data_IF_482188195697
#
_entry.id   IF_482188195697
#
_cell.length_a   1.000
_cell.length_b   1.000
_cell.length_c   1.000
_cell.angle_alpha   90.00
_cell.angle_beta   90.00
_cell.angle_gamma   90.00
#
_symmetry.space_group_name_H-M   'P 1'
#
loop_
_entity.id
_entity.type
_entity.pdbx_description
1 polymer ?
#
# COMPACT_ATOMS: atom_id res chain seq x y z
N UNK A 1 14.49 57.37 13.61
CA UNK A 1 14.70 56.73 12.38
C UNK A 1 15.52 55.46 12.24
N UNK A 2 16.55 55.10 12.95
CA UNK A 2 17.19 54.16 12.55
C UNK A 2 16.84 53.06 13.45
N UNK A 3 16.15 53.55 14.55
CA UNK A 3 16.23 52.32 15.35
C UNK A 3 14.98 51.13 14.84
N UNK A 4 13.83 52.21 14.28
CA UNK A 4 12.86 51.36 13.96
C UNK A 4 13.13 50.50 12.81
N UNK A 5 13.74 51.08 11.81
CA UNK A 5 14.19 50.20 10.75
C UNK A 5 15.20 48.56 11.40
N UNK A 6 16.08 48.91 11.90
CA UNK A 6 16.80 47.84 12.86
C UNK A 6 15.40 46.66 13.32
N UNK A 7 14.08 47.11 13.74
CA UNK A 7 13.64 46.55 14.48
C UNK A 7 12.62 45.60 13.28
N UNK A 8 12.42 46.34 12.30
CA UNK A 8 11.49 45.85 10.81
C UNK A 8 12.48 44.75 10.09
N UNK A 9 13.80 44.97 10.34
CA UNK A 9 14.36 44.22 9.68
C UNK A 9 14.50 42.70 10.30
N UNK A 10 15.33 43.24 11.44
CA UNK A 10 14.71 42.03 12.70
C UNK A 10 13.36 41.11 12.88
N UNK A 11 12.44 41.62 12.17
CA UNK A 11 11.49 40.94 12.61
C UNK A 11 11.31 40.31 11.23
N UNK A 12 11.47 40.74 9.93
CA UNK A 12 11.81 39.84 8.80
C UNK A 12 12.50 38.99 8.79
N UNK A 13 13.43 38.92 9.19
CA UNK A 13 14.56 38.12 9.48
C UNK A 13 13.94 36.55 10.73
N UNK A 14 13.35 37.32 11.40
CA UNK A 14 12.69 36.25 12.53
C UNK A 14 11.48 35.41 11.56
N UNK A 15 11.10 36.00 10.98
CA UNK A 15 9.77 35.72 10.32
C UNK A 15 10.31 34.31 8.82
N UNK A 16 11.34 35.11 8.02
CA UNK A 16 12.04 34.22 7.12
C UNK A 16 12.59 32.51 7.87
N UNK A 17 13.35 32.69 8.93
CA UNK A 17 13.67 31.56 9.68
C UNK A 17 12.28 30.96 9.72
N UNK A 18 11.09 31.37 10.76
CA UNK A 18 10.53 30.70 11.29
C UNK A 18 9.75 29.80 9.99
N UNK A 19 9.39 30.44 8.82
CA UNK A 19 8.77 30.00 7.41
C UNK A 19 9.89 28.72 6.93
N UNK A 20 11.05 29.13 6.83
CA UNK A 20 11.85 28.10 6.08
C UNK A 20 12.25 27.15 7.61
N UNK A 21 12.39 27.00 9.00
CA UNK A 21 12.25 26.07 10.02
C UNK A 21 10.23 25.03 9.16
N UNK A 22 9.45 25.81 9.69
CA UNK A 22 7.98 24.82 9.10
C UNK A 22 8.25 24.09 7.68
N UNK A 23 8.69 24.83 6.76
CA UNK A 23 9.03 24.02 5.34
C UNK A 23 9.89 23.06 5.52
N UNK A 24 10.51 22.71 6.51
CA UNK A 24 11.95 21.43 6.40
C UNK A 24 11.00 20.68 7.48
N UNK A 25 10.00 20.88 8.58
CA UNK A 25 9.09 20.03 9.40
C UNK A 25 8.07 19.70 8.55
N UNK A 26 7.65 20.25 7.79
CA UNK A 26 6.75 19.30 6.77
C UNK A 26 7.16 19.29 5.39
N UNK A 27 8.52 18.93 5.28
CA UNK A 27 8.41 17.95 4.41
C UNK A 27 9.27 16.97 5.17
N UNK A 28 9.79 16.89 6.07
CA UNK A 28 10.03 16.02 6.78
C UNK A 28 9.34 14.52 7.05
N UNK A 29 7.95 15.44 7.77
CA UNK A 29 6.90 14.71 7.76
C UNK A 29 6.36 13.99 6.49
N UNK A 30 6.21 14.71 5.41
CA UNK A 30 5.96 14.18 4.04
C UNK A 30 6.56 13.16 3.59
N UNK A 31 8.30 13.42 3.90
CA UNK A 31 8.68 11.98 3.49
C UNK A 31 8.46 10.71 4.22
N UNK A 32 8.37 11.10 5.62
CA UNK A 32 7.87 9.84 6.71
C UNK A 32 6.83 9.17 5.96
N UNK A 33 5.43 10.25 5.86
CA UNK A 33 4.28 9.82 5.45
C UNK A 33 4.39 8.92 4.36
N UNK A 34 5.58 9.48 3.50
CA UNK A 34 5.55 8.49 2.13
C UNK A 34 5.90 6.93 2.20
N UNK A 35 6.98 7.26 3.58
CA UNK A 35 7.44 5.87 3.56
C UNK A 35 9.07 5.95 3.19
N UNK A 36 9.52 7.40 3.18
CA UNK A 36 10.81 7.27 2.70
C UNK A 36 11.41 6.99 3.99
N UNK A 37 12.95 6.63 4.08
CA UNK A 37 13.82 6.46 5.53
C UNK A 37 14.86 7.77 6.02
N UNK A 38 14.83 8.67 4.90
CA UNK A 38 15.40 9.75 4.65
C UNK A 38 15.25 10.63 5.83
N UNK A 39 14.09 10.99 6.78
CA UNK A 39 13.53 11.85 7.32
C UNK A 39 13.66 11.22 9.08
N UNK A 40 14.31 12.33 9.99
CA UNK A 40 14.00 12.30 11.21
C UNK A 40 12.92 12.00 11.97
N UNK A 41 12.86 11.00 12.65
CA UNK A 41 11.31 10.65 13.51
C UNK A 41 11.77 11.60 14.67
N UNK A 42 12.24 12.35 15.03
CA UNK A 42 13.02 12.53 16.31
C UNK A 42 11.47 14.39 16.03
N UNK A 43 11.58 14.62 14.89
CA UNK A 43 10.69 16.03 14.47
C UNK A 43 9.25 15.25 14.46
N UNK A 44 8.57 14.82 14.57
CA UNK A 44 7.26 14.12 14.43
C UNK A 44 6.76 14.15 15.73
N UNK A 45 5.96 15.52 15.64
CA UNK A 45 4.59 15.49 17.26
C UNK A 45 3.86 13.54 16.70
N UNK A 46 2.86 13.77 18.22
CA UNK A 46 1.96 12.27 18.36
C UNK A 46 1.26 12.23 17.17
N UNK A 47 0.52 13.24 16.80
CA UNK A 47 -0.63 13.06 15.86
C UNK A 47 0.13 12.58 14.35
N UNK A 48 1.40 13.56 13.83
CA UNK A 48 2.40 12.79 12.55
C UNK A 48 2.99 11.49 12.80
N UNK A 49 2.98 10.93 13.95
CA UNK A 49 3.35 10.01 14.04
C UNK A 49 2.61 8.60 14.04
N UNK A 50 0.88 9.36 14.92
CA UNK A 50 0.00 8.73 14.25
C UNK A 50 -0.55 8.30 13.05
N UNK A 51 -0.46 9.57 12.18
CA UNK A 51 -0.88 9.46 10.76
C UNK A 51 0.02 8.67 9.70
N UNK A 52 1.85 8.71 9.91
CA UNK A 52 2.78 8.08 9.53
C UNK A 52 2.24 6.40 9.73
N UNK A 53 1.90 5.88 10.74
CA UNK A 53 1.39 4.49 11.45
C UNK A 53 0.65 3.90 10.54
N UNK A 54 -0.97 4.37 10.51
CA UNK A 54 -1.94 4.53 9.20
C UNK A 54 -1.79 4.65 7.89
N UNK A 55 -0.63 5.28 7.39
CA UNK A 55 0.19 5.45 6.31
C UNK A 55 0.75 4.53 6.06
N UNK A 56 1.83 4.06 6.71
CA UNK A 56 2.46 2.52 6.40
C UNK A 56 1.58 1.31 6.51
N UNK A 57 0.68 1.50 7.70
CA UNK A 57 -0.53 0.24 7.66
C UNK A 57 -0.90 -0.02 6.10
N UNK A 58 -1.77 1.03 5.81
CA UNK A 58 -2.43 1.38 4.41
C UNK A 58 -1.41 1.01 2.94
N UNK A 59 0.03 1.22 3.13
CA UNK A 59 0.72 0.46 2.26
C UNK A 59 0.63 -0.56 2.36
N UNK A 60 0.97 -1.30 3.12
CA UNK A 60 1.73 -2.14 3.56
C UNK A 60 0.01 -3.60 3.51
N UNK A 61 -1.09 -3.13 3.53
CA UNK A 61 -2.50 -3.59 2.92
C UNK A 61 -1.99 -3.70 1.92
N UNK A 62 -2.12 -2.83 0.86
CA UNK A 62 -1.73 -3.13 -0.41
C UNK A 62 -0.93 -3.79 -1.06
N UNK A 63 0.14 -3.90 -0.14
CA UNK A 63 1.45 -4.45 -1.15
C UNK A 63 0.65 -5.67 -1.15
N UNK A 64 0.46 -6.42 0.21
CA UNK A 64 -0.18 -8.03 0.61
C UNK A 64 -1.54 -8.10 0.06
N UNK A 65 -2.26 -7.52 -0.27
CA UNK A 65 -3.61 -7.58 -1.25
C UNK A 65 -3.52 -7.80 -2.86
N UNK A 66 -2.18 -7.18 -3.64
CA UNK A 66 -1.41 -7.39 -4.82
C UNK A 66 -0.85 -8.03 -4.36
N UNK A 67 -0.15 -9.01 -3.46
CA UNK A 67 0.42 -10.16 -3.45
C UNK A 67 2.33 -10.01 -3.23
N UNK A 68 2.66 -9.05 -3.21
CA UNK A 68 4.21 -8.50 -3.66
C UNK A 68 4.84 -9.15 -2.04
N UNK A 69 5.88 -9.63 -2.24
CA UNK A 69 6.81 -11.16 -1.37
C UNK A 69 7.55 -9.61 -0.19
N UNK A 70 7.69 -8.20 -0.22
CA UNK A 70 7.65 -7.50 0.52
C UNK A 70 6.79 -6.84 1.44
N UNK A 71 5.75 -7.45 1.54
CA UNK A 71 4.42 -6.87 2.59
C UNK A 71 4.97 -7.73 3.74
N UNK A 72 4.39 -7.22 4.86
CA UNK A 72 4.37 -7.74 6.69
C UNK A 72 2.58 -8.48 6.59
N UNK A 73 2.31 -9.49 6.69
CA UNK A 73 1.17 -10.15 6.99
C UNK A 73 0.95 -9.58 8.18
N UNK A 74 2.31 -9.81 9.11
CA UNK A 74 1.96 -9.49 10.81
C UNK A 74 1.33 -8.19 11.61
N UNK A 75 1.65 -6.98 10.41
CA UNK A 75 1.17 -6.05 10.54
C UNK A 75 -0.28 -5.43 10.24
N UNK A 76 -0.99 -6.71 9.66
CA UNK A 76 -2.65 -6.15 8.81
C UNK A 76 -3.38 -6.45 9.98
N UNK A 77 -4.71 -5.70 10.08
CA UNK A 77 -5.74 -6.33 10.73
C UNK A 77 -6.41 -7.52 10.63
N UNK A 78 -6.87 -8.11 11.61
CA UNK A 78 -7.52 -9.31 11.53
C UNK A 78 -8.32 -9.33 9.70
N UNK A 79 -9.44 -8.55 9.98
CA UNK A 79 -10.10 -7.95 8.76
C UNK A 79 -9.20 -7.73 7.12
N UNK A 80 -7.95 -6.92 7.60
CA UNK A 80 -7.02 -7.09 6.30
C UNK A 80 -6.52 -7.88 5.75
N UNK A 81 -6.04 -8.98 6.87
CA UNK A 81 -5.50 -10.17 6.66
C UNK A 81 -6.68 -10.93 5.49
N UNK A 82 -7.78 -11.03 6.11
CA UNK A 82 -9.15 -12.03 5.77
C UNK A 82 -9.56 -11.34 4.32
N UNK A 83 -9.18 -10.61 4.38
CA UNK A 83 -9.35 -9.81 2.88
C UNK A 83 -8.20 -10.08 1.72
N UNK A 84 -7.11 -10.13 2.12
CA UNK A 84 -5.74 -10.51 1.18
C UNK A 84 -5.73 -11.76 1.04
N UNK A 85 -6.15 -12.49 1.97
CA UNK A 85 -6.31 -14.45 1.91
C UNK A 85 -7.57 -14.74 0.71
N UNK A 86 -8.52 -13.61 1.03
CA UNK A 86 -10.31 -13.77 -0.35
C UNK A 86 -9.40 -13.44 -1.47
N UNK A 87 -8.83 -12.19 -1.58
CA UNK A 87 -8.17 -12.12 -3.18
C UNK A 87 -7.22 -12.81 -3.36
N UNK A 88 -6.04 -13.44 -2.40
CA UNK A 88 -5.47 -14.36 -3.08
C UNK A 88 -5.82 -15.89 -3.65
N UNK A 89 -6.66 -16.09 -2.59
CA UNK A 89 -7.95 -17.58 -3.14
C UNK A 89 -8.48 -16.81 -4.60
N UNK A 90 -9.15 -16.01 -4.59
CA UNK A 90 -9.69 -15.38 -6.21
C UNK A 90 -8.96 -15.64 -6.68
N UNK A 91 -6.89 -15.12 -7.12
CA UNK A 91 -6.36 -15.04 -8.28
C UNK A 91 -6.14 -16.36 -8.35
N UNK A 92 -6.22 -17.61 -7.01
CA UNK A 92 -5.45 -18.72 -7.48
C UNK A 92 -6.19 -19.13 -8.33
N UNK A 93 -7.81 -18.87 -8.19
CA UNK A 93 -8.99 -19.86 -8.98
C UNK A 93 -8.56 -19.56 -10.01
N UNK A 94 -9.09 -17.88 -10.74
CA UNK A 94 -9.08 -17.37 -12.01
C UNK A 94 -7.74 -17.72 -12.59
N UNK A 95 -6.60 -17.84 -12.16
CA UNK A 95 -5.59 -18.76 -12.78
C UNK A 95 -5.95 -20.33 -13.28
N UNK A 96 -6.81 -20.76 -12.55
CA UNK A 96 -7.46 -22.38 -12.79
C UNK A 96 -8.08 -22.02 -14.05
N UNK A 97 -9.17 -21.06 -13.73
CA UNK A 97 -10.48 -21.12 -14.76
C UNK A 97 -9.97 -20.58 -16.21
N UNK A 98 -9.26 -20.17 -15.86
CA UNK A 98 -8.80 -19.26 -17.45
C UNK A 98 -7.60 -20.40 -18.29
N UNK A 99 -7.40 -21.77 -17.46
CA UNK A 99 -6.80 -23.03 -17.81
C UNK A 99 -4.93 -22.45 -18.22
N UNK A 100 -4.36 -21.51 -17.12
CA UNK A 100 -2.95 -21.32 -17.30
C UNK A 100 -2.77 -22.99 -16.66
N UNK A 101 -1.66 -23.31 -17.61
CA UNK A 101 -0.59 -24.24 -16.63
C UNK A 101 0.15 -24.49 -15.79
N UNK A 102 0.69 -23.11 -14.70
CA UNK A 102 0.76 -23.15 -13.92
C UNK A 102 0.04 -23.12 -12.73
N UNK A 103 -1.62 -23.47 -13.19
CA UNK A 103 -2.57 -23.65 -12.26
C UNK A 103 -2.16 -24.34 -11.09
N UNK A 104 -2.08 -24.48 -10.08
CA UNK A 104 -2.03 -25.88 -9.25
C UNK A 104 -3.46 -25.73 -8.22
N UNK A 105 -4.17 -27.01 -8.61
CA UNK A 105 -5.85 -26.79 -8.51
C UNK A 105 -5.84 -27.77 -7.00
N UNK A 106 -4.50 -27.75 -6.39
CA UNK A 106 -4.18 -28.42 -4.85
C UNK A 106 -4.90 -26.91 -3.60
N UNK A 107 -4.23 -25.69 -4.23
CA UNK A 107 -4.26 -24.85 -3.80
C UNK A 107 -5.79 -23.98 -3.76
N UNK A 108 -7.18 -24.54 -4.44
CA UNK A 108 -8.23 -24.27 -4.79
C UNK A 108 -9.20 -25.02 -3.57
N UNK A 109 -10.01 -24.51 -3.48
CA UNK A 109 -11.30 -24.86 -2.52
C UNK A 109 -12.20 -25.75 -3.65
N UNK A 110 -12.75 -27.09 -3.21
CA UNK A 110 -13.39 -27.89 -3.48
C UNK A 110 -14.76 -27.15 -4.46
N UNK A 111 -15.18 -26.39 -3.48
CA UNK A 111 -16.00 -25.84 -4.82
C UNK A 111 -15.49 -25.08 -6.41
N UNK A 112 -14.22 -24.76 -5.90
CA UNK A 112 -13.28 -23.92 -6.94
C UNK A 112 -12.94 -24.92 -7.79
N UNK A 113 -12.35 -25.91 -7.42
CA UNK A 113 -11.66 -27.28 -8.06
C UNK A 113 -12.42 -27.73 -9.13
N UNK A 114 -14.23 -28.27 -8.33
CA UNK A 114 -15.36 -28.28 -9.69
C UNK A 114 -15.85 -27.44 -10.48
N UNK A 115 -15.53 -26.42 -10.45
CA UNK A 115 -15.67 -25.30 -11.15
C UNK A 115 -14.86 -25.29 -12.50
N UNK A 116 -13.25 -25.28 -11.97
CA UNK A 116 -12.59 -25.21 -13.27
C UNK A 116 -12.62 -26.58 -14.19
N UNK A 117 -13.28 -27.74 -13.20
CA UNK A 117 -13.14 -28.69 -14.32
C UNK A 117 -14.41 -28.61 -14.92
N UNK A 118 -15.50 -28.09 -14.79
CA UNK A 118 -16.61 -27.75 -15.85
C UNK A 118 -15.92 -27.22 -17.11
N UNK A 119 -15.67 -25.66 -16.30
CA UNK A 119 -15.54 -25.02 -17.59
C UNK A 119 -14.18 -25.58 -18.80
N UNK A 120 -13.00 -26.29 -17.92
CA UNK A 120 -12.22 -26.98 -18.83
C UNK A 120 -12.82 -28.36 -20.08
N UNK A 121 -14.15 -29.04 -19.29
CA UNK A 121 -14.75 -29.51 -19.75
C UNK A 121 -15.55 -28.60 -21.41
N UNK A 122 -16.15 -27.75 -20.87
CA UNK A 122 -16.85 -26.95 -21.68
C UNK A 122 -15.95 -26.32 -22.78
N UNK A 123 -14.65 -25.72 -22.55
CA UNK A 123 -13.81 -25.63 -23.56
C UNK A 123 -13.17 -26.51 -24.43
N UNK A 124 -13.14 -27.73 -23.77
CA UNK A 124 -13.46 -29.21 -24.67
C UNK A 124 -13.71 -29.52 -25.57
N UNK A 125 -15.79 -28.90 -25.21
CA UNK A 125 -16.46 -29.29 -25.88
C UNK A 125 -16.38 -28.49 -27.57
N UNK A 126 -16.06 -27.16 -27.05
CA UNK A 126 -16.15 -26.00 -27.70
C UNK A 126 -15.21 -25.97 -29.01
N UNK A 127 -13.68 -27.12 -28.43
CA UNK A 127 -12.83 -27.13 -29.30
C UNK A 127 -12.86 -27.55 -31.31
N UNK A 128 -14.10 -28.31 -30.80
CA UNK A 128 -14.38 -28.84 -32.36
C UNK A 128 -15.04 -27.64 -32.99
N UNK A 129 -15.73 -27.31 -32.83
CA UNK A 129 -16.15 -25.79 -33.42
C UNK A 129 -15.60 -24.46 -33.26
N UNK A 130 -14.17 -24.57 -33.48
CA UNK A 130 -12.98 -23.53 -33.49
C UNK A 130 -11.37 -24.18 -34.71
N UNK A 131 -12.31 -25.06 -35.57
CA UNK A 131 -11.51 -25.38 -36.57
C UNK A 131 -12.12 -25.08 -38.06
#
# INVERSE_FOLDING_TARGET
>A
MNLIRLVLSLLLLVSAHARAQDAKLSQNYRLREAGYSSCDISLLDARQLELVRRAALARNFRYCDRGYARCDMTMLTEHQRAQVDASAQAKKFRYCDSGYSSCNQSLLTRSQQAQVSESQLQLKAQLPQLR
#
